data_IF_584103435651
#
_entry.id   IF_584103435651
#
_cell.length_a   1.000
_cell.length_b   1.000
_cell.length_c   1.000
_cell.angle_alpha   90.00
_cell.angle_beta   90.00
_cell.angle_gamma   90.00
#
_symmetry.space_group_name_H-M   'P 1'
#
loop_
_entity.id
_entity.type
_entity.pdbx_description
1 polymer ?
#
# COMPACT_ATOMS: atom_id res chain seq x y z
N UNK A 1 -25.15 18.58 -11.98
CA UNK A 1 -25.07 17.65 -10.46
C UNK A 1 -23.74 16.89 -10.07
N UNK A 2 -23.38 17.65 -9.31
CA UNK A 2 -22.11 17.15 -8.34
C UNK A 2 -22.13 16.20 -7.85
N UNK A 3 -20.76 15.07 -8.05
CA UNK A 3 -21.18 13.79 -7.46
C UNK A 3 -19.41 14.21 -6.89
N UNK A 4 -19.70 13.82 -5.53
CA UNK A 4 -18.68 14.11 -4.34
C UNK A 4 -17.94 12.55 -4.32
N UNK A 5 -16.86 12.45 -5.01
CA UNK A 5 -16.18 11.06 -4.29
C UNK A 5 -15.67 11.37 -3.31
N UNK A 6 -16.18 9.88 -2.61
CA UNK A 6 -15.23 10.22 -1.29
C UNK A 6 -14.02 10.21 -1.09
N UNK A 7 -12.83 11.08 -0.36
CA UNK A 7 -11.74 11.77 -0.30
C UNK A 7 -11.21 10.64 0.09
N UNK A 8 -9.55 10.73 -0.06
CA UNK A 8 -8.70 9.84 0.87
C UNK A 8 -8.86 10.21 1.96
N UNK A 9 -9.15 9.51 3.14
CA UNK A 9 -8.65 9.94 4.30
C UNK A 9 -7.26 10.53 4.62
N UNK A 10 -6.87 12.02 4.22
CA UNK A 10 -5.79 12.64 4.45
C UNK A 10 -5.89 12.52 6.02
N UNK A 11 -4.99 12.12 6.47
CA UNK A 11 -4.49 12.40 8.49
C UNK A 11 -4.30 13.65 8.64
N UNK A 12 -5.77 14.01 9.43
CA UNK A 12 -6.27 15.47 9.81
C UNK A 12 -5.39 15.77 11.27
N UNK A 13 -4.25 15.65 10.99
CA UNK A 13 -4.10 16.93 12.63
C UNK A 13 -2.38 17.25 12.41
N UNK A 14 -2.60 18.39 12.44
CA UNK A 14 -2.08 19.68 13.12
C UNK A 14 -0.49 20.21 13.21
N UNK A 15 -1.04 21.31 13.10
CA UNK A 15 0.79 22.31 12.71
C UNK A 15 1.32 22.04 14.81
N UNK A 16 2.60 21.93 14.48
CA UNK A 16 3.72 22.48 15.18
C UNK A 16 5.36 22.30 14.72
N UNK A 17 5.89 23.33 14.07
CA UNK A 17 7.12 22.56 13.55
C UNK A 17 7.65 23.78 14.53
N UNK A 18 8.10 23.10 15.42
CA UNK A 18 9.47 23.44 16.49
C UNK A 18 10.75 23.01 15.71
N UNK A 19 11.41 23.86 15.68
CA UNK A 19 12.47 24.63 14.40
C UNK A 19 13.55 24.40 14.92
N UNK A 20 15.05 24.13 14.92
CA UNK A 20 16.22 24.37 15.02
C UNK A 20 16.58 23.80 16.20
N UNK A 21 17.90 23.09 16.49
CA UNK A 21 18.68 23.00 17.01
C UNK A 21 19.27 21.38 17.75
N UNK A 22 18.73 20.51 17.85
CA UNK A 22 19.03 19.70 18.07
C UNK A 22 19.69 18.42 16.78
N UNK A 23 19.86 19.00 16.25
CA UNK A 23 20.69 17.93 14.75
C UNK A 23 22.23 17.71 14.89
N UNK A 24 22.53 18.39 15.87
CA UNK A 24 24.19 18.40 16.17
C UNK A 24 24.58 17.31 16.96
N UNK A 25 23.69 16.49 17.52
CA UNK A 25 23.86 15.53 18.24
C UNK A 25 23.33 13.92 18.11
N UNK A 26 22.57 13.73 17.38
CA UNK A 26 22.74 12.57 16.25
C UNK A 26 23.90 12.10 15.93
N UNK A 27 24.72 11.72 16.56
CA UNK A 27 25.97 10.75 16.34
C UNK A 27 25.44 9.60 15.94
N UNK A 28 25.03 8.76 15.15
CA UNK A 28 24.02 7.93 14.46
C UNK A 28 24.43 6.54 15.55
N UNK A 29 23.62 6.48 15.93
CA UNK A 29 23.84 5.34 17.39
C UNK A 29 24.23 4.21 17.63
N UNK A 30 23.77 3.47 16.26
CA UNK A 30 24.03 2.39 15.52
C UNK A 30 25.97 1.98 15.28
N UNK A 31 26.35 3.17 15.33
CA UNK A 31 27.79 2.68 15.18
C UNK A 31 28.78 2.16 16.72
N UNK A 32 27.86 2.42 17.67
CA UNK A 32 28.57 1.90 19.13
C UNK A 32 27.63 0.36 19.79
N UNK A 33 26.71 0.38 18.94
CA UNK A 33 25.78 -0.86 19.92
C UNK A 33 26.51 -1.92 19.21
N UNK A 34 26.15 -3.23 20.44
CA UNK A 34 26.62 -4.62 20.21
C UNK A 34 25.43 -5.07 19.11
N UNK A 35 25.80 -6.37 18.66
CA UNK A 35 24.88 -7.60 18.15
C UNK A 35 23.68 -7.28 18.47
N UNK A 36 23.68 -7.50 19.83
CA UNK A 36 22.72 -8.55 20.98
C UNK A 36 21.57 -7.00 21.17
N UNK A 37 22.29 -5.89 21.09
CA UNK A 37 21.27 -5.02 21.54
C UNK A 37 20.31 -4.46 20.16
N UNK A 38 21.45 -4.45 18.56
CA UNK A 38 20.31 -3.99 17.63
C UNK A 38 19.19 -5.49 17.45
N UNK A 39 19.30 -6.53 17.94
CA UNK A 39 18.38 -7.81 17.82
C UNK A 39 17.31 -7.35 18.65
N UNK A 40 17.64 -7.10 19.60
CA UNK A 40 16.83 -6.80 20.96
C UNK A 40 15.79 -5.48 20.67
N UNK A 41 16.42 -4.61 20.07
CA UNK A 41 15.77 -3.30 19.05
C UNK A 41 14.63 -4.06 18.02
N UNK A 42 15.39 -4.37 17.74
CA UNK A 42 14.37 -5.19 16.03
C UNK A 42 13.09 -6.24 16.62
N UNK A 43 13.53 -6.83 17.66
CA UNK A 43 12.17 -7.78 17.96
C UNK A 43 11.23 -6.89 19.05
N UNK A 44 12.09 -5.98 19.52
CA UNK A 44 10.63 -4.74 20.57
C UNK A 44 10.27 -4.32 19.27
N UNK A 45 10.66 -3.50 18.04
CA UNK A 45 9.91 -3.31 16.97
C UNK A 45 8.45 -4.10 16.85
N UNK A 46 9.30 -4.85 16.35
CA UNK A 46 8.39 -6.17 16.02
C UNK A 46 6.73 -6.89 16.39
N UNK A 47 7.24 -6.69 18.14
CA UNK A 47 6.12 -6.92 18.81
C UNK A 47 5.54 -5.76 19.03
N UNK A 48 5.93 -4.79 18.72
CA UNK A 48 5.14 -3.42 18.77
C UNK A 48 3.92 -3.27 17.91
N UNK A 49 4.54 -3.66 16.85
CA UNK A 49 3.98 -3.71 15.03
C UNK A 49 2.68 -5.03 15.10
N UNK A 50 3.40 -6.23 15.89
CA UNK A 50 2.34 -7.35 16.17
C UNK A 50 1.22 -6.70 16.98
N UNK A 51 1.30 -6.06 17.86
CA UNK A 51 0.15 -5.32 19.11
C UNK A 51 -0.43 -4.19 18.48
N UNK A 52 0.35 -3.85 17.55
CA UNK A 52 -0.80 -2.70 16.81
C UNK A 52 -1.92 -3.39 16.37
N UNK A 53 -3.42 -2.06 16.77
CA UNK A 53 -4.85 -2.92 16.41
C UNK A 53 -4.99 -1.97 15.17
N UNK A 54 -4.83 -1.42 14.97
CA UNK A 54 -5.05 -0.07 13.66
C UNK A 54 -3.88 0.41 12.98
N UNK A 55 -4.20 0.52 11.45
CA UNK A 55 -3.26 1.41 10.88
C UNK A 55 -2.81 2.55 11.28
N UNK A 56 -3.51 3.40 11.77
CA UNK A 56 -3.18 4.63 12.28
C UNK A 56 -1.99 4.26 13.65
N UNK A 57 -2.31 3.36 14.46
CA UNK A 57 -1.26 3.08 15.59
C UNK A 57 0.18 2.25 15.10
N UNK A 58 -0.24 1.60 13.87
CA UNK A 58 1.17 1.01 13.15
C UNK A 58 1.82 2.08 11.93
N UNK A 59 0.98 3.21 12.00
CA UNK A 59 1.89 4.36 11.01
C UNK A 59 2.56 5.25 12.21
N UNK A 60 1.96 5.19 13.35
CA UNK A 60 2.33 5.66 14.60
C UNK A 60 3.86 5.64 15.15
N UNK A 61 3.65 4.12 15.59
CA UNK A 61 5.11 3.25 15.59
C UNK A 61 6.22 3.19 14.59
N UNK A 62 5.81 2.92 13.00
CA UNK A 62 6.50 3.18 11.94
C UNK A 62 7.39 4.74 11.84
N UNK A 63 6.54 5.82 11.96
CA UNK A 63 6.84 6.98 11.81
C UNK A 63 8.11 7.27 13.00
N UNK A 64 7.91 6.90 13.99
CA UNK A 64 9.00 7.12 15.56
C UNK A 64 10.15 6.01 15.12
N UNK A 65 9.95 5.14 14.32
CA UNK A 65 11.12 4.44 14.18
C UNK A 65 12.07 4.61 13.28
N UNK A 66 11.46 5.27 12.32
CA UNK A 66 12.43 5.93 11.18
C UNK A 66 13.01 7.12 11.19
N UNK A 67 12.12 7.90 12.69
CA UNK A 67 12.92 9.23 12.97
C UNK A 67 14.20 8.60 13.47
N UNK A 68 13.83 7.23 14.68
CA UNK A 68 14.85 6.77 15.45
C UNK A 68 16.07 6.43 14.50
N UNK A 69 15.88 6.01 13.32
CA UNK A 69 16.86 5.54 12.70
C UNK A 69 17.57 7.01 11.79
N UNK A 70 17.07 7.77 11.55
CA UNK A 70 17.88 9.61 11.59
C UNK A 70 16.87 9.25 9.80
N UNK A 71 16.03 8.61 9.07
CA UNK A 71 15.85 9.51 8.28
C UNK A 71 14.74 10.61 8.41
N UNK A 72 14.97 11.72 7.68
CA UNK A 72 14.28 12.44 7.39
C UNK A 72 12.60 12.89 6.73
N UNK A 73 12.72 11.93 5.90
CA UNK A 73 11.47 11.55 5.39
C UNK A 73 11.82 10.22 4.78
N UNK A 74 10.23 9.68 5.01
CA UNK A 74 9.86 8.23 4.45
C UNK A 74 8.54 8.07 4.07
N UNK A 75 8.04 7.56 3.51
CA UNK A 75 6.75 6.83 2.85
C UNK A 75 6.84 5.27 2.49
N UNK A 76 5.64 4.44 2.52
CA UNK A 76 5.44 3.52 2.99
C UNK A 76 4.21 2.69 2.18
N UNK A 77 3.79 2.10 1.11
CA UNK A 77 2.51 1.76 0.88
C UNK A 77 2.54 0.81 0.19
N UNK A 78 1.29 0.50 -0.11
CA UNK A 78 0.55 -0.95 -1.63
C UNK A 78 0.66 0.09 -2.67
N UNK A 79 1.13 -0.68 -3.52
CA UNK A 79 0.38 -0.42 -5.08
C UNK A 79 -0.55 -0.86 -5.22
N UNK A 80 -1.62 0.23 -5.24
CA UNK A 80 -3.13 0.02 -5.50
C UNK A 80 -3.68 0.89 -6.65
N UNK A 81 -4.40 0.52 -7.69
CA UNK A 81 -5.10 1.45 -8.76
C UNK A 81 -6.11 2.21 -7.84
N UNK A 82 -5.91 3.49 -7.83
CA UNK A 82 -6.50 4.62 -7.27
C UNK A 82 -8.26 4.45 -7.68
N UNK A 83 -8.12 4.16 -8.47
CA UNK A 83 -9.69 3.78 -9.08
C UNK A 83 -10.19 2.36 -9.37
N UNK A 84 -9.57 1.73 -8.57
CA UNK A 84 -9.81 0.39 -8.55
C UNK A 84 -9.18 -0.35 -7.16
N UNK A 85 -9.59 -0.23 -6.11
CA UNK A 85 -9.48 0.05 -4.59
C UNK A 85 -9.88 -1.69 -4.19
N UNK A 86 -9.65 -2.53 -4.95
CA UNK A 86 -10.30 -3.88 -5.12
C UNK A 86 -9.76 -4.83 -3.77
N UNK A 87 -8.43 -4.15 -3.01
CA UNK A 87 -7.77 -4.73 -2.23
C UNK A 87 -7.60 -3.55 -0.92
N UNK A 88 -7.50 -4.17 0.13
CA UNK A 88 -6.91 -2.87 1.16
C UNK A 88 -5.92 -2.10 0.91
N UNK A 89 -5.99 -0.45 1.13
CA UNK A 89 -4.99 0.33 1.01
C UNK A 89 -4.76 1.12 1.81
N UNK A 90 -3.26 1.12 1.98
CA UNK A 90 -2.67 1.86 2.43
C UNK A 90 -1.28 2.70 2.36
N UNK A 91 -0.99 3.93 3.11
CA UNK A 91 0.54 4.51 2.58
C UNK A 91 0.15 5.26 4.14
N UNK A 92 1.65 5.54 4.45
CA UNK A 92 2.43 5.96 5.55
C UNK A 92 3.24 6.72 4.96
N UNK A 93 3.40 8.05 5.07
CA UNK A 93 4.36 9.12 4.74
C UNK A 93 4.11 10.48 5.52
N UNK A 94 5.65 10.69 5.72
CA UNK A 94 6.06 12.03 6.27
C UNK A 94 6.03 13.38 5.25
N UNK A 95 6.19 13.14 4.35
CA UNK A 95 6.53 14.38 3.24
C UNK A 95 6.01 15.62 3.62
N UNK A 96 6.55 16.75 3.09
CA UNK A 96 6.21 17.89 3.57
C UNK A 96 4.90 18.36 2.97
N UNK A 97 3.62 18.97 3.59
CA UNK A 97 2.37 18.97 3.43
C UNK A 97 2.46 19.86 1.88
N UNK A 98 3.52 20.77 1.70
CA UNK A 98 3.57 21.51 0.57
C UNK A 98 4.18 20.43 -0.77
N UNK A 99 4.75 19.67 -1.03
CA UNK A 99 5.17 18.95 -1.59
C UNK A 99 4.07 18.13 -2.13
N UNK A 100 3.24 17.27 -0.97
CA UNK A 100 1.99 16.64 -1.18
C UNK A 100 1.08 17.32 -2.00
N UNK A 101 0.93 18.42 -1.74
CA UNK A 101 -0.25 19.21 -2.52
C UNK A 101 -0.11 19.36 -3.96
N UNK A 102 1.52 20.01 -3.83
CA UNK A 102 2.25 20.03 -5.63
C UNK A 102 2.34 18.78 -6.70
N UNK A 103 2.45 17.83 -6.00
CA UNK A 103 2.14 16.71 -6.87
C UNK A 103 0.37 16.06 -6.93
N UNK A 104 0.05 15.75 -6.10
CA UNK A 104 -1.36 15.80 -6.08
C UNK A 104 -2.08 16.91 -7.17
N UNK A 105 -1.85 18.13 -7.26
CA UNK A 105 -2.96 19.19 -8.46
C UNK A 105 -1.85 19.07 -9.84
N UNK A 106 -0.38 18.38 -9.86
CA UNK A 106 0.00 18.52 -10.90
C UNK A 106 -0.53 16.80 -11.83
N UNK A 107 -0.98 16.39 -10.81
CA UNK A 107 -1.12 14.84 -10.73
C UNK A 107 0.08 13.78 -11.30
N UNK A 108 1.21 14.43 -10.78
CA UNK A 108 2.28 13.40 -10.58
C UNK A 108 1.98 11.52 -10.53
N UNK A 109 1.26 11.54 -9.51
CA UNK A 109 0.78 9.76 -9.33
C UNK A 109 0.49 9.29 -11.41
N UNK A 110 0.43 10.00 -11.93
CA UNK A 110 -0.03 8.86 -13.33
C UNK A 110 1.64 9.14 -14.12
N UNK A 111 2.27 9.76 -13.58
CA UNK A 111 3.25 9.95 -14.10
C UNK A 111 5.35 9.18 -13.27
N UNK A 112 4.64 9.26 -12.17
CA UNK A 112 6.06 9.09 -11.04
C UNK A 112 6.57 8.22 -11.23
N UNK A 113 8.19 8.67 -11.81
CA UNK A 113 9.02 7.77 -12.04
C UNK A 113 9.71 6.46 -10.60
N UNK A 114 9.03 6.83 -9.52
CA UNK A 114 10.20 6.23 -8.43
C UNK A 114 8.42 5.08 -8.37
N UNK A 115 7.27 5.49 -8.25
CA UNK A 115 6.59 4.42 -8.34
C UNK A 115 6.30 3.23 -9.47
N UNK A 116 6.44 4.10 -10.41
CA UNK A 116 6.71 2.95 -12.41
C UNK A 116 8.29 1.98 -11.90
N UNK A 117 9.27 2.29 -11.28
CA UNK A 117 10.51 1.62 -11.40
C UNK A 117 10.26 0.59 -9.95
N UNK A 118 9.61 1.03 -9.08
CA UNK A 118 9.03 -0.08 -8.50
C UNK A 118 7.95 -0.83 -8.54
N UNK A 119 7.31 -0.64 -9.28
CA UNK A 119 5.81 -1.15 -9.65
C UNK A 119 6.12 -2.11 -11.17
N UNK A 120 7.87 -1.98 -11.52
CA UNK A 120 8.03 -2.40 -13.10
C UNK A 120 9.16 -3.18 -12.54
N UNK A 121 9.47 -3.43 -11.33
CA UNK A 121 10.47 -4.84 -10.55
C UNK A 121 11.53 -4.19 -10.31
N UNK A 122 11.99 -3.24 -9.99
CA UNK A 122 13.18 -2.54 -9.59
C UNK A 122 13.20 -2.95 -7.98
N UNK A 123 14.04 -3.96 -7.51
CA UNK A 123 14.52 -4.20 -6.36
C UNK A 123 14.53 -2.88 -5.29
N UNK A 124 15.70 -2.01 -5.42
CA UNK A 124 16.28 -1.28 -5.03
C UNK A 124 16.92 -0.41 -6.07
N UNK A 125 16.66 0.70 -5.66
CA UNK A 125 17.46 2.01 -6.15
C UNK A 125 17.23 3.33 -6.28
N UNK A 126 18.65 3.81 -6.47
CA UNK A 126 18.56 5.61 -5.56
C UNK A 126 18.03 6.59 -6.29
N UNK A 127 17.14 7.36 -5.66
CA UNK A 127 16.88 8.64 -6.86
C UNK A 127 18.35 9.37 -7.76
N UNK A 128 19.25 9.28 -7.14
CA UNK A 128 20.29 10.17 -7.54
C UNK A 128 21.12 8.92 -8.08
N UNK A 129 20.78 7.62 -8.95
CA UNK A 129 21.62 7.06 -9.45
C UNK A 129 21.32 7.43 -10.63
N UNK A 130 22.61 7.73 -11.46
CA UNK A 130 22.54 7.57 -12.90
C UNK A 130 21.80 6.64 -13.87
N UNK A 131 21.69 5.49 -13.33
CA UNK A 131 21.11 4.84 -14.33
C UNK A 131 20.00 4.70 -13.78
N UNK A 132 19.04 5.18 -13.04
CA UNK A 132 17.78 5.07 -12.92
C UNK A 132 17.39 6.39 -13.39
N UNK A 133 17.95 7.67 -13.34
CA UNK A 133 17.92 8.80 -14.13
C UNK A 133 17.68 9.10 -15.25
N UNK A 134 19.15 8.52 -15.70
CA UNK A 134 19.39 8.64 -17.58
C UNK A 134 18.36 8.39 -18.23
N UNK A 135 16.98 6.85 -18.26
CA UNK A 135 16.45 6.99 -19.33
C UNK A 135 14.70 7.55 -18.55
N UNK A 136 14.81 8.36 -17.66
CA UNK A 136 13.75 9.33 -17.34
C UNK A 136 13.57 10.15 -18.45
N UNK A 137 12.27 10.17 -18.70
CA UNK A 137 11.10 11.70 -19.48
C UNK A 137 12.17 12.73 -19.15
N UNK A 138 11.83 13.86 -19.57
CA UNK A 138 12.34 15.10 -19.15
C UNK A 138 10.79 15.41 -17.84
N UNK A 139 9.62 15.35 -18.08
CA UNK A 139 8.57 15.36 -17.07
C UNK A 139 8.56 14.52 -15.74
N UNK A 140 9.15 13.21 -16.19
CA UNK A 140 9.80 12.44 -14.61
C UNK A 140 10.80 13.01 -13.96
N UNK A 141 12.10 13.24 -14.72
CA UNK A 141 13.08 14.15 -13.82
C UNK A 141 12.96 15.55 -13.29
N UNK A 142 11.80 16.27 -13.86
CA UNK A 142 11.38 17.56 -12.72
C UNK A 142 10.87 17.24 -12.06
N UNK A 143 10.00 16.32 -12.17
CA UNK A 143 9.36 15.52 -10.60
C UNK A 143 10.65 15.78 -9.61
N UNK A 144 11.46 14.83 -10.02
CA UNK A 144 12.25 14.18 -8.98
C UNK A 144 13.59 15.62 -8.72
N UNK A 145 13.63 16.63 -9.56
CA UNK A 145 14.48 17.78 -9.45
C UNK A 145 13.13 18.84 -8.08
N UNK A 146 11.80 18.86 -9.28
CA UNK A 146 10.76 19.73 -7.77
C UNK A 146 11.12 18.75 -6.20
N UNK A 147 10.65 17.60 -6.00
CA UNK A 147 11.27 16.83 -5.13
C UNK A 147 12.45 17.27 -4.10
N UNK A 148 13.50 17.43 -4.74
CA UNK A 148 14.49 17.64 -4.56
C UNK A 148 14.62 19.33 -3.72
N UNK A 149 14.03 20.48 -4.13
CA UNK A 149 13.74 21.65 -3.36
C UNK A 149 12.85 21.87 -1.42
N UNK A 150 12.12 20.47 -1.80
CA UNK A 150 11.50 20.40 -0.60
C UNK A 150 12.11 19.08 0.04
N UNK A 151 13.11 19.19 0.03
CA UNK A 151 14.35 18.46 0.69
C UNK A 151 14.38 16.76 0.46
N UNK A 152 13.58 16.61 -0.67
CA UNK A 152 12.98 14.98 -0.96
C UNK A 152 14.21 14.82 -2.09
N UNK A 153 15.70 14.60 -1.80
CA UNK A 153 16.98 14.80 -2.87
C UNK A 153 17.16 13.03 -2.91
N UNK A 154 17.99 12.58 -1.47
CA UNK A 154 18.60 11.45 -1.05
C UNK A 154 17.71 10.23 -0.97
N UNK A 155 16.48 10.19 -1.78
CA UNK A 155 16.20 8.80 -1.59
C UNK A 155 16.32 7.64 -2.32
N UNK A 156 16.20 6.46 -1.05
CA UNK A 156 16.37 5.26 -1.89
C UNK A 156 15.32 4.63 -1.80
N UNK A 157 14.55 3.58 -2.82
CA UNK A 157 13.43 3.07 -2.71
C UNK A 157 13.40 1.37 -2.98
N UNK A 158 12.96 0.75 -1.99
CA UNK A 158 12.69 -0.56 -2.22
C UNK A 158 11.68 -1.43 -2.61
N UNK A 159 11.08 -2.16 -3.22
CA UNK A 159 10.03 -3.33 -3.37
C UNK A 159 9.67 -4.07 -2.08
N UNK A 160 8.68 -4.36 -1.68
CA UNK A 160 8.20 -5.24 -0.33
C UNK A 160 7.40 -6.15 -0.88
N UNK A 161 7.74 -7.19 -1.00
CA UNK A 161 6.76 -8.46 -1.39
C UNK A 161 6.46 -9.16 -0.02
N UNK A 162 4.83 -9.11 -0.58
CA UNK A 162 4.47 -10.43 0.50
C UNK A 162 3.89 -11.37 -0.39
N UNK A 163 3.58 -12.57 0.25
CA UNK A 163 2.61 -13.47 -0.03
C UNK A 163 1.41 -13.43 -0.66
N UNK A 164 0.69 -11.87 -0.36
CA UNK A 164 -0.66 -11.48 -0.61
C UNK A 164 -0.30 -11.21 -1.94
N UNK A 165 -0.11 -11.56 -3.04
CA UNK A 165 0.27 -10.61 -4.64
C UNK A 165 0.20 -8.97 -4.55
N UNK A 166 0.01 -8.89 -3.04
CA UNK A 166 0.10 -7.15 -2.42
C UNK A 166 1.21 -6.31 -3.72
N UNK A 167 1.80 -5.66 -4.27
CA UNK A 167 2.81 -4.94 -4.55
C UNK A 167 2.79 -3.70 -3.57
N UNK A 168 4.07 -3.17 -3.08
CA UNK A 168 4.29 -2.55 -2.16
C UNK A 168 5.61 -1.78 -2.97
N UNK A 169 5.90 -0.86 -2.38
CA UNK A 169 7.39 -0.03 -2.11
C UNK A 169 7.83 0.58 -0.20
N UNK A 170 8.90 0.63 -0.01
CA UNK A 170 8.99 1.93 0.84
C UNK A 170 10.31 2.51 0.08
N UNK A 171 10.35 4.09 0.22
CA UNK A 171 11.09 4.92 0.15
C UNK A 171 11.44 5.71 1.63
N UNK A 172 12.80 5.85 1.62
CA UNK A 172 13.78 6.05 2.48
C UNK A 172 14.49 7.30 2.11
N UNK A 173 14.40 8.38 2.77
CA UNK A 173 14.93 9.54 2.22
C UNK A 173 15.82 10.35 3.99
N UNK A 174 16.84 10.05 3.31
CA UNK A 174 18.10 10.84 4.22
C UNK A 174 18.56 12.61 3.53
N UNK A 175 18.54 13.87 5.05
CA UNK A 175 19.21 14.88 4.63
C UNK A 175 20.06 14.74 3.63
N UNK A 176 21.19 13.67 3.49
CA UNK A 176 22.49 13.57 2.87
C UNK A 176 22.68 12.26 2.29
N UNK A 177 23.70 12.42 1.77
CA UNK A 177 23.62 11.34 -0.03
C UNK A 177 24.10 10.08 0.86
N UNK A 178 25.38 9.77 2.12
CA UNK A 178 26.00 9.29 2.44
C UNK A 178 25.46 8.64 3.76
N UNK A 179 24.31 8.07 3.35
CA UNK A 179 23.46 7.11 4.69
C UNK A 179 23.92 6.02 4.54
N UNK A 180 24.64 5.74 5.50
CA UNK A 180 25.20 4.32 6.23
C UNK A 180 24.18 3.07 5.52
N UNK A 181 24.94 1.94 4.50
CA UNK A 181 23.89 0.95 4.32
C UNK A 181 23.16 0.01 5.51
N UNK A 182 23.66 -0.21 6.54
CA UNK A 182 23.09 -0.78 7.65
C UNK A 182 21.96 -0.10 8.09
N UNK A 183 22.01 1.34 8.21
CA UNK A 183 20.72 1.89 8.37
C UNK A 183 19.71 2.20 7.36
N UNK A 184 20.29 2.30 6.38
CA UNK A 184 19.21 1.91 5.37
C UNK A 184 18.68 0.17 5.27
N UNK A 185 19.38 -0.61 5.46
CA UNK A 185 18.91 -2.36 5.67
C UNK A 185 18.09 -2.28 7.04
N UNK A 186 18.11 -1.78 8.35
CA UNK A 186 17.14 -1.42 9.72
C UNK A 186 15.88 -0.91 8.91
N UNK A 187 16.01 0.38 8.42
CA UNK A 187 14.57 0.78 8.07
C UNK A 187 13.92 0.12 6.78
N UNK A 188 14.88 -0.90 5.81
CA UNK A 188 14.27 -1.43 5.13
C UNK A 188 13.28 -2.79 5.83
N UNK A 189 14.15 -3.75 6.92
CA UNK A 189 13.80 -4.94 7.48
C UNK A 189 12.38 -4.01 8.65
N UNK A 190 12.27 -2.80 8.41
CA UNK A 190 11.25 -2.09 9.74
C UNK A 190 10.59 -1.73 8.44
N UNK A 191 10.17 -1.69 7.03
CA UNK A 191 9.34 -1.44 6.52
C UNK A 191 8.61 -2.64 6.16
N UNK A 192 9.37 -3.53 6.22
CA UNK A 192 8.69 -4.98 6.04
C UNK A 192 7.42 -5.46 7.32
N UNK A 193 8.29 -5.46 8.19
CA UNK A 193 7.43 -5.87 9.25
C UNK A 193 6.39 -5.21 9.65
N UNK A 194 6.30 -3.92 9.32
CA UNK A 194 4.99 -2.61 9.13
C UNK A 194 4.35 -3.17 8.19
N UNK A 195 4.51 -3.36 7.07
CA UNK A 195 3.68 -3.84 5.84
C UNK A 195 3.47 -5.08 6.08
N UNK A 196 3.49 -6.26 6.56
CA UNK A 196 2.93 -7.74 6.69
C UNK A 196 2.73 -7.37 7.84
N UNK A 197 2.14 -6.48 9.04
CA UNK A 197 0.92 -6.22 9.76
C UNK A 197 0.07 -5.25 9.18
N UNK A 198 0.46 -4.63 8.14
CA UNK A 198 -0.68 -3.54 7.62
C UNK A 198 -1.59 -4.42 6.64
N UNK A 199 -1.07 -5.58 6.24
CA UNK A 199 -1.77 -6.38 4.88
C UNK A 199 -2.24 -7.35 5.83
N UNK A 200 -2.37 -7.75 6.84
CA UNK A 200 -2.83 -8.11 7.93
C UNK A 200 -3.67 -7.12 8.55
N UNK A 201 -4.12 -6.13 9.36
CA UNK A 201 -4.98 -5.44 9.59
C UNK A 201 -5.86 -5.14 8.31
N UNK A 202 -5.02 -4.60 7.15
CA UNK A 202 -6.15 -4.79 5.72
C UNK A 202 -6.89 -5.85 5.20
N UNK A 203 -6.49 -7.16 5.62
CA UNK A 203 -7.25 -8.20 5.83
C UNK A 203 -8.45 -8.52 6.49
N UNK A 204 -8.16 -8.15 8.14
CA UNK A 204 -8.99 -8.36 8.88
C UNK A 204 -10.53 -7.01 8.84
N UNK A 205 -9.81 -6.34 8.32
CA UNK A 205 -10.61 -5.05 8.07
C UNK A 205 -12.04 -5.31 6.93
N UNK A 206 -11.13 -5.88 5.68
CA UNK A 206 -11.88 -6.13 5.00
C UNK A 206 -13.45 -6.86 4.88
N UNK A 207 -14.70 -6.60 4.73
CA UNK A 207 -16.07 -7.24 4.99
C UNK A 207 -15.36 -8.67 4.68
N UNK A 208 -16.06 -9.29 5.95
CA UNK A 208 -15.84 -10.63 5.43
C UNK A 208 -17.55 -11.43 5.28
N UNK A 209 -17.64 -11.96 4.33
CA UNK A 209 -19.05 -12.45 2.95
C UNK A 209 -19.51 -14.03 4.06
N UNK A 210 -20.33 -14.21 4.16
CA UNK A 210 -20.59 -16.07 4.39
C UNK A 210 -20.01 -16.22 3.26
N UNK A 211 -19.55 -17.67 3.19
CA UNK A 211 -19.36 -18.22 2.16
C UNK A 211 -20.02 -19.08 1.41
N UNK A 212 -19.96 -18.66 0.09
CA UNK A 212 -20.77 -19.18 -1.35
C UNK A 212 -20.58 -20.73 -0.80
N UNK A 213 -21.95 -21.27 -1.21
CA UNK A 213 -22.04 -22.98 -1.49
C UNK A 213 -21.87 -23.21 -2.98
N UNK A 214 -21.08 -24.87 -3.03
CA UNK A 214 -20.95 -24.86 -4.60
C UNK A 214 -21.81 -24.42 -5.64
N UNK A 215 -22.63 -24.54 -5.62
CA UNK A 215 -23.98 -24.35 -6.25
C UNK A 215 -24.33 -22.51 -6.76
N UNK A 216 -24.46 -21.79 -5.74
CA UNK A 216 -24.15 -20.29 -5.57
C UNK A 216 -22.90 -19.81 -6.09
N UNK A 217 -21.53 -19.99 -6.18
CA UNK A 217 -20.55 -19.77 -6.30
C UNK A 217 -20.06 -20.09 -8.29
N UNK A 218 -20.60 -21.39 -8.33
CA UNK A 218 -20.41 -21.88 -9.76
C UNK A 218 -21.73 -21.02 -10.69
N UNK A 219 -22.99 -20.81 -10.19
CA UNK A 219 -23.71 -19.68 -10.95
C UNK A 219 -23.04 -18.36 -11.05
N UNK A 220 -22.81 -17.82 -9.67
CA UNK A 220 -22.12 -16.54 -9.79
C UNK A 220 -21.13 -16.19 -10.34
N UNK A 221 -20.22 -17.03 -10.66
CA UNK A 221 -18.58 -17.14 -11.56
C UNK A 221 -18.93 -16.77 -12.74
N UNK A 222 -19.78 -18.13 -13.32
CA UNK A 222 -20.35 -17.97 -14.79
C UNK A 222 -21.01 -16.30 -14.96
N UNK A 223 -21.82 -16.01 -14.29
CA UNK A 223 -22.58 -15.01 -14.26
C UNK A 223 -21.59 -13.40 -14.48
N UNK A 224 -20.25 -13.49 -13.80
CA UNK A 224 -19.09 -12.53 -13.93
C UNK A 224 -18.36 -12.91 -14.90
N UNK A 225 -18.72 -14.20 -15.51
CA UNK A 225 -17.86 -13.75 -16.84
C UNK A 225 -18.49 -13.38 -18.06
N UNK A 226 -19.79 -12.91 -17.42
CA UNK A 226 -21.00 -12.72 -18.72
C UNK A 226 -22.08 -12.85 -19.21
N UNK A 227 -22.12 -14.67 -18.24
CA UNK A 227 -23.19 -15.26 -19.18
C UNK A 227 -23.94 -14.78 -18.81
N UNK A 228 -25.47 -15.37 -19.59
CA UNK A 228 -27.13 -14.72 -19.41
C UNK A 228 -27.27 -16.27 -18.27
N UNK A 229 -28.91 -15.88 -17.71
CA UNK A 229 -29.07 -17.06 -17.02
C UNK A 229 -29.18 -18.47 -17.62
N UNK A 230 -29.83 -17.74 -18.76
CA UNK A 230 -30.07 -19.18 -19.58
C UNK A 230 -28.59 -19.72 -20.08
N UNK A 231 -27.40 -19.26 -20.53
CA UNK A 231 -26.18 -20.30 -20.46
C UNK A 231 -25.89 -20.33 -19.58
N UNK A 232 -25.90 -20.03 -18.25
CA UNK A 232 -25.54 -20.58 -16.91
C UNK A 232 -26.29 -21.76 -16.73
N UNK A 233 -27.63 -21.76 -17.11
CA UNK A 233 -28.69 -23.31 -16.69
C UNK A 233 -27.84 -24.30 -17.81
N UNK A 234 -28.06 -24.32 -18.95
CA UNK A 234 -27.23 -24.91 -19.98
C UNK A 234 -26.01 -25.71 -19.25
N UNK A 235 -24.90 -24.58 -18.98
CA UNK A 235 -23.31 -24.90 -18.67
C UNK A 235 -23.58 -25.88 -17.67
N UNK A 236 -24.35 -26.01 -16.68
CA UNK A 236 -24.50 -26.52 -15.13
C UNK A 236 -25.48 -27.37 -14.94
N UNK A 237 -26.48 -27.84 -16.26
CA UNK A 237 -27.29 -28.47 -16.29
C UNK A 237 -28.46 -28.33 -15.31
N UNK A 238 -29.29 -27.55 -15.05
CA UNK A 238 -29.84 -26.96 -14.19
C UNK A 238 -31.59 -25.88 -14.89
N UNK A 239 -32.34 -26.04 -14.01
CA UNK A 239 -33.44 -24.68 -14.29
C UNK A 239 -32.59 -23.68 -14.88
N UNK A 240 -33.41 -22.63 -15.18
CA UNK A 240 -33.29 -21.18 -14.90
C UNK A 240 -33.76 -20.41 -14.50
N UNK A 241 -34.73 -20.95 -13.70
CA UNK A 241 -35.09 -20.99 -12.27
C UNK A 241 -34.49 -21.02 -10.80
N UNK A 242 -34.01 -22.22 -11.05
CA UNK A 242 -32.80 -22.88 -9.93
C UNK A 242 -31.70 -21.83 -9.93
N UNK A 243 -31.06 -21.33 -11.27
CA UNK A 243 -29.92 -20.41 -11.33
C UNK A 243 -30.65 -19.42 -10.45
N UNK A 244 -31.19 -18.35 -10.77
CA UNK A 244 -31.74 -17.21 -10.41
C UNK A 244 -32.08 -17.33 -8.59
N UNK A 245 -32.72 -18.57 -8.10
CA UNK A 245 -32.56 -19.02 -6.87
C UNK A 245 -31.10 -18.87 -5.95
N UNK A 246 -29.98 -19.60 -7.01
CA UNK A 246 -28.69 -19.97 -6.70
C UNK A 246 -27.78 -18.38 -6.16
N UNK A 247 -28.64 -17.10 -7.47
CA UNK A 247 -27.98 -16.21 -7.04
C UNK A 247 -28.55 -15.35 -6.05
N UNK A 248 -29.79 -15.11 -5.74
CA UNK A 248 -30.69 -14.65 -4.72
C UNK A 248 -30.22 -15.25 -3.54
N UNK A 249 -29.62 -16.41 -3.25
CA UNK A 249 -28.95 -16.89 -1.87
C UNK A 249 -28.08 -16.25 -2.03
N UNK A 250 -26.60 -16.38 -3.03
CA UNK A 250 -25.29 -15.69 -3.26
C UNK A 250 -25.74 -14.36 -2.39
N UNK A 251 -26.43 -13.46 -2.80
CA UNK A 251 -26.83 -11.78 -2.80
C UNK A 251 -26.54 -12.15 -1.13
N UNK A 252 -27.33 -12.62 -0.63
CA UNK A 252 -27.71 -12.46 0.60
C UNK A 252 -26.85 -13.03 1.55
N UNK A 253 -26.10 -13.97 1.34
CA UNK A 253 -24.34 -14.35 2.15
C UNK A 253 -23.68 -12.98 1.65
N UNK A 254 -23.39 -12.60 0.66
CA UNK A 254 -22.74 -11.52 0.62
C UNK A 254 -23.38 -10.20 0.86
N UNK A 255 -24.25 -9.81 1.55
CA UNK A 255 -24.86 -8.93 1.72
C UNK A 255 -25.57 -8.09 0.38
N UNK A 256 -25.44 -8.47 -0.29
CA UNK A 256 -25.72 -7.73 -1.91
C UNK A 256 -27.07 -7.00 -2.34
N UNK A 257 -26.93 -6.01 -2.37
CA UNK A 257 -28.81 -5.74 -2.90
C UNK A 257 -28.76 -5.88 -4.56
N UNK A 258 -27.71 -5.98 -5.26
CA UNK A 258 -27.90 -6.44 -6.21
C UNK A 258 -26.69 -7.53 -6.96
N UNK A 259 -27.14 -8.45 -8.20
CA UNK A 259 -26.40 -9.58 -8.77
C UNK A 259 -25.19 -9.24 -9.25
N UNK A 260 -24.97 -7.80 -9.53
CA UNK A 260 -23.31 -7.27 -10.02
C UNK A 260 -23.08 -7.07 -8.92
N UNK A 261 -23.42 -6.48 -7.89
CA UNK A 261 -22.55 -6.19 -6.29
C UNK A 261 -22.46 -7.28 -5.16
N UNK A 262 -23.29 -8.29 -5.53
CA UNK A 262 -22.80 -9.58 -5.39
C UNK A 262 -21.65 -10.67 -6.10
N UNK A 263 -21.59 -10.45 -7.35
CA UNK A 263 -20.43 -10.61 -8.20
C UNK A 263 -19.20 -9.35 -7.82
N UNK A 264 -19.38 -8.77 -7.74
CA UNK A 264 -18.20 -7.75 -7.24
C UNK A 264 -17.69 -8.18 -5.62
N UNK A 265 -18.61 -8.67 -4.85
CA UNK A 265 -18.01 -9.12 -3.76
C UNK A 265 -17.64 -10.27 -3.78
N UNK A 266 -18.03 -10.98 -4.48
CA UNK A 266 -17.52 -12.23 -4.35
C UNK A 266 -16.03 -12.13 -4.80
N UNK A 267 -16.04 -11.77 -5.98
CA UNK A 267 -14.62 -11.33 -6.80
C UNK A 267 -13.43 -10.97 -5.79
N UNK A 268 -14.15 -9.97 -4.87
CA UNK A 268 -13.14 -8.92 -4.26
C UNK A 268 -12.92 -9.94 -2.83
N UNK A 269 -13.69 -10.93 -2.25
CA UNK A 269 -13.36 -11.54 -1.05
C UNK A 269 -12.69 -12.85 -1.68
N UNK A 270 -12.59 -12.90 -2.99
CA UNK A 270 -11.56 -14.26 -3.09
C UNK A 270 -12.06 -15.52 -3.16
N UNK A 271 -13.91 -15.63 -3.64
CA UNK A 271 -14.46 -16.86 -3.52
C UNK A 271 -15.19 -17.36 -4.74
N UNK A 272 -15.17 -16.24 -6.10
CA UNK A 272 -15.04 -16.72 -7.45
C UNK A 272 -13.79 -15.95 -7.97
N UNK A 273 -13.67 -16.65 -9.28
CA UNK A 273 -12.62 -16.45 -10.24
C UNK A 273 -13.30 -16.25 -11.76
N UNK A 274 -13.66 -14.91 -11.88
CA UNK A 274 -14.29 -14.94 -13.32
C UNK A 274 -13.41 -16.11 -14.51
N UNK A 275 -14.05 -16.30 -15.46
CA UNK A 275 -13.48 -17.39 -16.59
C UNK A 275 -13.06 -16.15 -17.21
N UNK A 276 -11.96 -15.95 -17.57
CA UNK A 276 -11.69 -14.37 -18.67
C UNK A 276 -11.23 -15.21 -20.04
#
# INVERSE_FOLDING_TARGET
>A
MRVSSPALVLSDQFRQTQRGDRLRQTCYALSCMSRAEITGELVTFASRCEAAQSLAELETIWRQRMGELGFTFAALGAHVDPLKPERATYVFQNYPAEWIAHFSERRYHLVDPVFRAADGGAADFAWTDPEFRQPLSWRQRRILDEASEFGLRFGRTHKLTSMLHLKASGSLVAAEPDLPDDIYTAGKIANVLVHHRAVQLCAEAAPSFELLRRRERQCLELCASGLTDAEVARNLGVGIATVRRHIERARVRLSASTRIQAAARAIASGQIKPIV
#
